data_IF_138319155354
#
_entry.id   IF_138319155354
#
_cell.length_a   1.000
_cell.length_b   1.000
_cell.length_c   1.000
_cell.angle_alpha   90.00
_cell.angle_beta   90.00
_cell.angle_gamma   90.00
#
_symmetry.space_group_name_H-M   'P 1'
#
loop_
_entity.id
_entity.type
_entity.pdbx_description
1 polymer ?
#
# COMPACT_ATOMS: atom_id res chain seq x y z
N UNK A 1 -23.44 -2.93 -12.01
CA UNK A 1 -22.36 -1.57 -11.92
C UNK A 1 -20.92 -2.17 -11.47
N UNK A 2 -20.23 -1.77 -12.42
CA UNK A 2 -18.80 -2.17 -12.22
C UNK A 2 -18.29 -0.65 -11.83
N UNK A 3 -18.13 -0.80 -10.67
CA UNK A 3 -17.68 0.73 -10.66
C UNK A 3 -15.99 0.50 -10.74
N UNK A 4 -15.61 1.84 -11.78
CA UNK A 4 -14.62 2.34 -11.35
C UNK A 4 -13.86 2.71 -10.74
N UNK A 5 -13.08 2.24 -10.06
CA UNK A 5 -12.47 3.19 -8.43
C UNK A 5 -11.13 3.85 -9.00
N UNK A 6 -11.09 4.76 -9.51
CA UNK A 6 -9.76 5.76 -9.66
C UNK A 6 -9.04 6.14 -8.49
N UNK A 7 -8.23 5.98 -8.67
CA UNK A 7 -7.11 6.62 -7.24
C UNK A 7 -6.14 7.37 -7.86
N UNK A 8 -7.11 8.54 -7.20
CA UNK A 8 -5.88 9.92 -7.92
C UNK A 8 -4.66 10.06 -7.12
N UNK A 9 -3.56 9.90 -7.05
CA UNK A 9 -2.24 10.56 -6.88
C UNK A 9 -1.69 11.31 -7.35
N UNK A 10 -1.88 12.60 -6.47
CA UNK A 10 -1.39 13.42 -6.94
C UNK A 10 -0.08 14.22 -6.14
N UNK A 11 0.81 13.61 -6.81
CA UNK A 11 2.21 14.51 -6.19
C UNK A 11 2.68 15.78 -6.83
N UNK A 12 3.13 16.39 -6.09
CA UNK A 12 3.29 17.80 -6.53
C UNK A 12 5.26 17.74 -6.38
N UNK A 13 6.35 17.43 -7.26
CA UNK A 13 7.72 17.58 -6.63
C UNK A 13 7.95 18.59 -7.93
N UNK A 14 8.54 20.00 -6.84
CA UNK A 14 9.01 21.01 -8.27
C UNK A 14 8.32 21.47 -9.08
N UNK A 15 6.92 21.82 -9.33
CA UNK A 15 6.00 22.17 -9.94
C UNK A 15 5.25 21.05 -10.77
N UNK A 16 5.74 19.96 -10.85
CA UNK A 16 5.43 18.92 -11.81
C UNK A 16 3.93 17.91 -11.32
N UNK A 17 2.67 18.43 -11.35
CA UNK A 17 1.61 17.68 -10.94
C UNK A 17 1.65 16.51 -12.01
N UNK A 18 1.95 14.78 -11.17
CA UNK A 18 1.88 13.52 -11.81
C UNK A 18 0.30 13.22 -11.33
N UNK A 19 -0.67 12.16 -12.00
CA UNK A 19 -1.66 11.79 -11.49
C UNK A 19 -1.25 10.63 -12.02
N UNK A 20 -1.14 10.01 -10.76
CA UNK A 20 -1.04 8.24 -10.86
C UNK A 20 -2.63 7.84 -11.45
N UNK A 21 -2.78 7.37 -12.18
CA UNK A 21 -4.57 6.52 -12.37
C UNK A 21 -3.90 5.18 -12.32
N UNK A 22 -4.21 4.04 -10.57
CA UNK A 22 -4.48 2.69 -10.59
C UNK A 22 -5.99 2.06 -11.17
N UNK A 23 -5.46 1.49 -11.93
CA UNK A 23 -6.97 0.80 -12.64
C UNK A 23 -7.37 -0.88 -12.19
N UNK A 24 -8.57 -1.59 -11.40
CA UNK A 24 -8.80 -1.96 -10.58
C UNK A 24 -8.56 -3.13 -11.61
N UNK A 25 -7.69 -4.19 -11.88
CA UNK A 25 -7.62 -5.25 -12.06
C UNK A 25 -6.32 -5.62 -12.34
N UNK A 26 -5.47 -6.52 -11.90
CA UNK A 26 -3.97 -7.25 -12.57
C UNK A 26 -4.93 -7.71 -14.23
N UNK A 27 -4.77 -7.27 -15.19
CA UNK A 27 -5.24 -7.46 -16.39
C UNK A 27 -4.55 -7.04 -17.56
N UNK A 28 -3.03 -8.17 -17.60
CA UNK A 28 -2.28 -8.54 -18.71
C UNK A 28 -2.40 -7.25 -20.09
N UNK A 29 -1.76 -6.22 -19.81
CA UNK A 29 -2.08 -4.98 -20.36
C UNK A 29 -3.24 -5.07 -21.26
N UNK A 30 -4.23 -4.54 -21.15
CA UNK A 30 -5.40 -4.19 -22.31
C UNK A 30 -5.07 -3.75 -23.23
N UNK A 31 -5.32 -4.72 -23.90
CA UNK A 31 -4.92 -4.17 -25.24
C UNK A 31 -5.21 -3.08 -26.46
N UNK A 32 -5.04 -2.03 -26.66
CA UNK A 32 -5.29 -0.63 -26.83
C UNK A 32 -7.09 -0.61 -27.37
N UNK A 33 -7.59 -1.23 -27.42
CA UNK A 33 -8.92 -1.77 -28.12
C UNK A 33 -10.13 -1.38 -27.46
N UNK A 34 -10.19 -1.13 -26.02
CA UNK A 34 -11.68 -0.40 -25.33
C UNK A 34 -11.87 0.53 -24.49
N UNK A 35 -10.31 1.18 -24.37
CA UNK A 35 -10.48 2.81 -23.64
C UNK A 35 -10.77 3.46 -25.45
N UNK A 36 -12.18 3.85 -25.65
CA UNK A 36 -12.28 4.94 -26.84
C UNK A 36 -11.40 6.19 -26.59
N UNK A 37 -10.18 5.90 -27.98
CA UNK A 37 -9.64 7.11 -28.10
C UNK A 37 -9.44 8.62 -27.36
N UNK A 38 -8.85 8.26 -26.35
CA UNK A 38 -8.29 9.31 -25.27
C UNK A 38 -6.77 9.09 -25.73
N UNK A 39 -6.27 10.45 -26.23
CA UNK A 39 -4.95 10.50 -26.13
C UNK A 39 -4.52 10.87 -24.64
N UNK A 40 -3.82 9.64 -24.13
CA UNK A 40 -3.34 9.95 -22.93
C UNK A 40 -2.92 11.29 -22.39
N UNK A 41 -3.30 12.17 -21.57
CA UNK A 41 -2.85 13.38 -21.48
C UNK A 41 -1.34 13.06 -21.17
N UNK A 42 -0.21 13.64 -21.39
CA UNK A 42 1.25 13.97 -21.59
C UNK A 42 1.40 13.75 -19.98
N UNK A 43 0.43 14.32 -18.54
CA UNK A 43 0.63 13.99 -17.27
C UNK A 43 0.13 12.75 -17.04
N UNK A 44 -0.84 11.96 -17.57
CA UNK A 44 -1.61 10.91 -17.05
C UNK A 44 -0.29 9.73 -17.52
N UNK A 45 -0.11 9.07 -16.46
CA UNK A 45 0.16 7.45 -16.75
C UNK A 45 -0.79 6.47 -16.04
N UNK A 46 -1.01 5.14 -17.03
CA UNK A 46 -1.50 4.33 -16.32
C UNK A 46 -0.34 3.10 -15.74
N UNK A 47 -0.88 2.38 -14.37
CA UNK A 47 -0.26 1.69 -13.61
C UNK A 47 -0.71 -0.08 -13.71
N UNK A 48 -0.21 -0.85 -13.72
CA UNK A 48 -1.17 -2.24 -12.69
C UNK A 48 -1.44 -2.14 -11.62
N UNK A 49 -2.27 -2.96 -11.09
CA UNK A 49 -2.57 -3.22 -9.75
C UNK A 49 -2.15 -4.62 -9.77
N UNK A 50 -1.90 -5.03 -8.00
CA UNK A 50 -1.73 -3.53 -7.71
C UNK A 50 0.15 -3.33 -8.41
N UNK A 51 1.23 -2.08 -7.56
CA UNK A 51 2.05 -2.05 -8.25
C UNK A 51 2.66 -0.84 -7.11
N UNK A 52 4.00 -0.69 -7.65
CA UNK A 52 4.75 0.20 -6.39
C UNK A 52 5.64 0.69 -7.57
N UNK A 53 5.89 2.11 -7.58
CA UNK A 53 6.41 3.18 -8.29
C UNK A 53 7.27 3.99 -7.61
N UNK A 54 8.23 4.40 -8.12
CA UNK A 54 9.35 5.70 -7.61
C UNK A 54 8.71 7.02 -7.94
N UNK A 55 8.40 8.03 -7.81
CA UNK A 55 8.11 9.14 -7.57
C UNK A 55 8.75 10.47 -7.05
N UNK A 56 9.66 10.61 -7.72
CA UNK A 56 10.57 11.71 -7.05
C UNK A 56 11.91 10.97 -5.99
N UNK A 57 11.42 11.23 -4.59
CA UNK A 57 11.99 10.57 -3.51
C UNK A 57 11.09 10.17 -2.76
N UNK A 58 10.03 9.29 -3.15
CA UNK A 58 9.07 8.67 -2.36
C UNK A 58 8.82 7.25 -3.72
N UNK A 59 8.99 6.34 -2.97
CA UNK A 59 8.47 4.98 -3.23
C UNK A 59 6.91 4.71 -2.92
N UNK A 60 6.05 4.86 -3.79
CA UNK A 60 4.69 4.58 -4.09
C UNK A 60 4.45 3.26 -4.03
N UNK A 61 3.80 2.43 -2.85
CA UNK A 61 2.76 1.34 -3.35
C UNK A 61 1.59 1.50 -3.03
N UNK A 62 0.88 0.69 -3.81
CA UNK A 62 -0.75 1.11 -4.18
C UNK A 62 -1.62 -0.21 -4.77
N UNK A 63 -2.53 -0.72 -4.20
CA UNK A 63 -3.32 -1.62 -4.44
C UNK A 63 -4.65 -0.87 -4.45
N UNK A 64 -6.05 -1.22 -5.14
CA UNK A 64 -7.42 -0.84 -5.17
C UNK A 64 -8.09 -1.58 -4.60
N UNK A 65 -7.26 -3.04 -4.19
CA UNK A 65 -8.35 -4.29 -4.10
C UNK A 65 -8.34 -3.65 -2.23
N UNK A 66 -9.55 -3.86 -2.07
CA UNK A 66 -10.25 -3.86 -0.61
C UNK A 66 -9.48 -4.91 0.37
N UNK A 67 -8.75 -4.71 0.46
CA UNK A 67 -7.70 -5.91 1.32
C UNK A 67 -7.34 -5.77 2.71
N UNK A 68 -7.90 -4.09 3.39
CA UNK A 68 -8.18 -4.15 4.71
C UNK A 68 -9.23 -4.48 5.41
N UNK A 69 -10.45 -4.40 4.37
CA UNK A 69 -11.53 -5.19 4.93
C UNK A 69 -11.99 -6.20 4.55
N UNK A 70 -10.91 -7.18 3.86
CA UNK A 70 -10.82 -8.25 3.82
C UNK A 70 -10.13 -9.31 4.96
N UNK A 71 -9.14 -8.36 5.61
CA UNK A 71 -7.94 -8.63 6.69
C UNK A 71 -9.14 -8.80 7.92
N UNK A 72 -9.70 -7.56 7.90
CA UNK A 72 -10.91 -6.72 9.22
C UNK A 72 -12.04 -7.97 9.47
N UNK A 73 -12.20 -8.81 8.31
CA UNK A 73 -13.14 -9.84 8.57
C UNK A 73 -12.71 -11.22 9.01
N UNK A 74 -11.23 -10.89 8.92
CA UNK A 74 -10.30 -12.88 9.28
C UNK A 74 -9.44 -12.52 10.28
N UNK A 75 -9.04 -11.44 10.58
CA UNK A 75 -8.24 -11.15 11.74
C UNK A 75 -8.47 -11.17 13.03
N UNK A 76 -7.49 -12.01 13.57
CA UNK A 76 -7.75 -12.19 15.22
C UNK A 76 -6.55 -12.26 15.83
N UNK A 77 -6.55 -10.94 16.63
CA UNK A 77 -5.79 -10.55 17.65
C UNK A 77 -5.41 -10.55 19.19
N UNK A 78 -4.75 -11.26 20.01
CA UNK A 78 -4.70 -11.23 21.49
C UNK A 78 -3.89 -9.94 21.51
N UNK A 79 -4.73 -9.01 22.28
CA UNK A 79 -4.37 -7.53 22.65
C UNK A 79 -4.72 -7.71 24.28
N UNK A 80 -3.31 -7.61 25.21
CA UNK A 80 -3.25 -7.42 26.68
C UNK A 80 -4.44 -6.71 27.15
N UNK A 81 -5.14 -6.58 28.15
CA UNK A 81 -5.52 -5.43 29.08
C UNK A 81 -5.23 -4.26 28.91
N UNK A 82 -5.55 -2.93 28.76
CA UNK A 82 -5.13 -2.01 29.13
C UNK A 82 -4.08 -1.02 27.83
N UNK A 83 -4.14 -2.41 26.66
CA UNK A 83 -3.04 -1.94 25.55
C UNK A 83 -3.89 -1.29 24.47
N UNK A 84 -4.04 -0.11 24.53
CA UNK A 84 -4.15 0.51 23.31
C UNK A 84 -3.92 0.53 21.75
N UNK A 85 -4.28 -0.69 20.89
CA UNK A 85 -3.63 -0.79 20.12
C UNK A 85 -4.67 -0.25 18.75
N UNK A 86 -4.65 0.65 17.75
CA UNK A 86 -5.04 0.94 16.85
C UNK A 86 -5.18 -0.36 15.68
N UNK A 87 -6.82 -0.60 15.44
CA UNK A 87 -6.65 -1.75 14.62
C UNK A 87 -6.78 -1.68 13.39
N UNK A 88 -7.25 -0.46 12.88
CA UNK A 88 -7.11 -0.31 11.36
C UNK A 88 -5.41 0.01 10.41
N UNK A 89 -4.11 0.43 10.74
CA UNK A 89 -2.98 0.45 10.83
C UNK A 89 -2.67 -1.09 11.46
N UNK A 90 -2.90 -1.52 11.93
CA UNK A 90 -2.22 -2.72 12.21
C UNK A 90 -2.65 -4.17 11.12
N UNK A 91 -3.91 -4.11 10.63
CA UNK A 91 -4.08 -4.64 9.61
C UNK A 91 -3.32 -4.45 8.29
N UNK A 92 -2.92 -3.31 8.11
CA UNK A 92 -1.32 -3.10 7.15
C UNK A 92 -0.41 -3.64 7.59
N UNK A 93 -0.25 -3.88 8.79
CA UNK A 93 1.04 -4.66 8.69
C UNK A 93 1.24 -5.89 8.63
N UNK A 94 -0.34 -6.64 7.90
CA UNK A 94 0.23 -8.18 7.66
C UNK A 94 0.36 -8.07 6.27
N UNK A 95 0.53 -6.76 5.23
CA UNK A 95 0.66 -6.73 4.08
C UNK A 95 2.33 -6.12 4.10
N UNK A 96 2.55 -5.39 4.74
CA UNK A 96 4.59 -5.39 5.06
C UNK A 96 5.14 -6.17 5.81
N UNK A 97 4.63 -6.92 6.41
CA UNK A 97 4.94 -7.93 6.81
C UNK A 97 5.32 -9.31 6.20
N UNK A 98 4.55 -9.81 5.69
CA UNK A 98 4.31 -10.69 4.59
C UNK A 98 5.09 -10.16 3.18
N UNK A 99 5.34 -9.30 2.98
CA UNK A 99 5.17 -9.25 1.19
C UNK A 99 4.39 -8.97 0.34
N UNK A 100 3.38 -9.03 0.72
CA UNK A 100 2.51 -9.22 -0.27
C UNK A 100 1.19 -8.42 -0.32
N UNK A 101 0.80 -7.97 -1.30
CA UNK A 101 -0.61 -6.43 -1.16
C UNK A 101 -1.69 -7.44 -1.04
N UNK A 102 -1.93 -9.28 -1.22
CA UNK A 102 -3.13 -9.73 -0.58
C UNK A 102 -2.63 -11.09 -0.11
N UNK A 103 -2.30 -10.58 1.56
CA UNK A 103 -2.00 -12.05 2.26
C UNK A 103 -3.41 -12.65 2.73
N UNK A 104 -4.12 -12.59 2.75
CA UNK A 104 -5.25 -13.26 2.66
C UNK A 104 -5.81 -14.25 1.77
N UNK A 105 -5.59 -15.63 2.74
CA UNK A 105 -5.57 -16.86 1.91
C UNK A 105 -6.56 -18.08 2.95
N UNK A 106 -7.45 -18.64 1.93
CA UNK A 106 -7.97 -18.49 1.23
C UNK A 106 -8.85 -16.75 0.34
N UNK A 107 -8.66 -16.79 -0.56
CA UNK A 107 -9.39 -15.01 -0.75
C UNK A 107 -10.33 -14.77 -0.14
N UNK A 108 -10.80 -13.91 0.03
CA UNK A 108 -12.67 -13.49 1.20
C UNK A 108 -13.42 -13.66 -0.23
N UNK A 109 -14.92 -14.10 0.28
CA UNK A 109 -15.93 -14.48 -0.34
C UNK A 109 -15.99 -13.35 -1.32
N UNK A 110 -16.32 -13.37 -2.84
CA UNK A 110 -16.73 -12.22 -3.93
C UNK A 110 -15.06 -11.75 -4.63
N UNK A 111 -13.90 -12.15 -4.20
CA UNK A 111 -12.85 -11.55 -4.15
C UNK A 111 -12.39 -12.61 -5.33
N UNK A 112 -12.54 -12.31 -6.42
CA UNK A 112 -11.89 -13.08 -8.01
C UNK A 112 -10.03 -12.92 -7.55
N UNK A 113 -9.40 -13.47 -7.07
CA UNK A 113 -7.97 -13.45 -7.03
C UNK A 113 -7.32 -14.93 -7.87
N UNK A 114 -6.73 -14.52 -8.74
CA UNK A 114 -6.03 -15.37 -9.91
C UNK A 114 -4.88 -15.95 -9.50
N UNK A 115 -4.71 -17.16 -8.62
CA UNK A 115 -3.67 -17.93 -7.72
C UNK A 115 -2.42 -18.22 -8.89
N UNK A 116 -2.80 -17.96 -10.16
CA UNK A 116 -1.26 -18.25 -10.65
C UNK A 116 -0.59 -17.38 -11.07
N UNK A 117 -1.47 -15.75 -10.57
CA UNK A 117 -0.17 -14.98 -10.51
C UNK A 117 0.17 -14.38 -9.72
N UNK A 118 0.07 -15.22 -8.56
CA UNK A 118 0.73 -14.99 -6.82
C UNK A 118 1.96 -13.90 -6.82
N UNK A 119 3.07 -13.83 -7.78
CA UNK A 119 4.52 -13.12 -7.77
C UNK A 119 3.90 -11.78 -8.19
N UNK A 120 2.47 -11.43 -8.69
CA UNK A 120 2.57 -10.32 -8.99
C UNK A 120 2.12 -9.42 -7.86
N UNK A 121 1.47 -10.06 -6.78
CA UNK A 121 1.31 -9.70 -6.15
C UNK A 121 1.82 -9.26 -4.42
N UNK A 122 3.09 -9.67 -5.16
CA UNK A 122 4.71 -9.41 -4.47
C UNK A 122 5.20 -7.90 -3.98
N UNK A 123 5.14 -7.37 -2.61
CA UNK A 123 5.75 -6.13 -2.54
C UNK A 123 7.28 -6.08 -2.36
N UNK A 124 7.93 -6.19 -3.42
CA UNK A 124 9.40 -6.21 -3.97
C UNK A 124 10.37 -5.54 -2.95
N UNK A 125 10.03 -4.09 -2.48
CA UNK A 125 10.70 -3.13 -2.07
C UNK A 125 9.58 -2.41 -0.97
N UNK A 126 10.18 -2.25 0.13
CA UNK A 126 9.29 -1.25 1.69
C UNK A 126 9.26 -0.30 0.51
N UNK A 127 8.01 0.50 0.67
CA UNK A 127 7.76 1.72 0.34
C UNK A 127 7.92 2.68 1.03
N UNK A 128 7.87 3.89 1.00
CA UNK A 128 7.67 4.66 1.97
C UNK A 128 6.09 5.23 2.19
N UNK A 129 5.48 5.19 0.90
CA UNK A 129 3.63 5.09 1.67
C UNK A 129 3.31 3.90 0.75
N UNK A 130 2.02 3.88 1.88
CA UNK A 130 1.46 2.40 1.28
C UNK A 130 -0.09 2.98 1.40
N UNK A 131 -0.75 3.33 -0.48
CA UNK A 131 -1.86 3.70 -0.32
C UNK A 131 -2.74 2.35 -0.55
N UNK A 132 -3.95 2.00 0.47
CA UNK A 132 -5.04 1.04 0.61
C UNK A 132 -6.27 1.77 0.87
N UNK A 133 -7.27 2.12 -0.33
CA UNK A 133 -8.29 2.72 -0.44
C UNK A 133 -9.26 0.92 0.34
N UNK A 134 -10.05 1.65 1.11
CA UNK A 134 -11.13 1.24 1.79
C UNK A 134 -12.13 1.20 2.34
N UNK A 135 -13.51 0.91 2.25
CA UNK A 135 -14.80 1.05 2.80
C UNK A 135 -14.42 1.40 4.41
N UNK A 136 -13.21 0.98 5.38
CA UNK A 136 -13.33 1.26 6.21
C UNK A 136 -13.08 2.81 6.42
N UNK A 137 -12.60 3.25 7.92
CA UNK A 137 -12.75 5.03 8.27
C UNK A 137 -11.45 4.79 7.51
N UNK A 138 -11.09 6.21 6.60
CA UNK A 138 -10.34 6.79 6.85
C UNK A 138 -9.17 7.15 7.52
N UNK A 139 -7.99 6.98 7.30
CA UNK A 139 -7.03 7.14 7.61
C UNK A 139 -5.56 7.15 7.38
N UNK A 140 -4.74 8.09 7.81
CA UNK A 140 -3.03 8.31 7.68
C UNK A 140 -2.32 8.14 8.68
N UNK A 141 -1.73 7.11 8.94
CA UNK A 141 -0.74 6.82 10.04
C UNK A 141 0.90 6.32 9.61
N UNK A 142 2.07 6.68 10.14
CA UNK A 142 2.93 6.32 10.41
C UNK A 142 3.43 4.81 11.32
N UNK A 143 3.32 3.61 10.76
CA UNK A 143 3.56 2.44 11.01
C UNK A 143 5.25 2.13 11.19
N UNK A 144 6.05 2.25 12.69
CA UNK A 144 7.48 1.83 12.80
C UNK A 144 7.54 -0.03 12.48
N UNK A 145 8.76 -0.05 11.99
CA UNK A 145 8.93 -1.44 11.87
C UNK A 145 8.98 -1.95 12.74
N UNK A 146 8.63 -2.52 14.14
CA UNK A 146 8.04 -3.52 14.79
C UNK A 146 6.81 -3.72 14.93
N UNK A 147 5.94 -2.95 14.18
CA UNK A 147 4.30 -3.49 14.12
C UNK A 147 4.18 -4.40 12.87
N UNK A 148 5.37 -4.67 12.00
CA UNK A 148 5.16 -5.52 10.76
C UNK A 148 6.31 -6.99 11.07
N UNK A 149 7.41 -6.24 11.82
CA UNK A 149 8.42 -7.25 11.91
C UNK A 149 8.04 -7.93 13.16
N UNK A 150 6.96 -8.23 14.12
CA UNK A 150 6.11 -9.01 15.01
C UNK A 150 5.39 -9.81 14.37
N UNK A 151 5.18 -9.69 13.11
CA UNK A 151 3.75 -10.22 12.92
C UNK A 151 4.36 -11.22 11.30
N UNK A 152 5.40 -11.39 11.20
CA UNK A 152 6.17 -12.40 10.00
C UNK A 152 5.89 -13.82 10.14
N UNK A 153 5.30 -14.58 9.17
CA UNK A 153 5.51 -15.65 9.28
C UNK A 153 6.69 -16.39 10.10
N UNK A 154 6.95 -17.51 10.84
CA UNK A 154 7.86 -18.31 11.83
C UNK A 154 8.54 -18.75 10.46
N UNK A 155 9.49 -18.14 10.16
CA UNK A 155 10.59 -19.06 8.91
C UNK A 155 10.56 -17.99 8.12
N UNK A 156 10.24 -17.26 7.87
CA UNK A 156 10.61 -16.02 6.92
C UNK A 156 11.33 -14.97 7.73
N UNK A 157 12.77 -15.42 7.94
CA UNK A 157 13.83 -14.81 8.40
C UNK A 157 13.79 -13.58 7.58
N UNK A 158 13.85 -12.31 8.29
CA UNK A 158 14.40 -11.30 7.79
C UNK A 158 16.02 -11.51 8.28
N UNK A 159 16.78 -11.68 6.89
CA UNK A 159 18.20 -11.61 7.06
C UNK A 159 19.06 -10.51 7.49
N UNK A 160 19.43 -10.65 8.73
CA UNK A 160 19.46 -9.38 9.79
C UNK A 160 19.00 -10.08 11.16
N UNK A 161 18.69 -10.98 11.60
CA UNK A 161 19.04 -10.74 13.17
C UNK A 161 19.82 -11.99 13.81
N UNK A 162 20.78 -12.53 14.03
CA UNK A 162 21.58 -13.80 14.64
C UNK A 162 21.37 -13.53 16.34
N UNK A 163 20.73 -14.68 16.54
CA UNK A 163 21.34 -15.43 18.22
C UNK A 163 21.12 -16.72 17.75
N UNK A 164 21.94 -17.30 17.41
CA UNK A 164 22.34 -18.71 16.98
C UNK A 164 23.41 -19.27 16.30
N UNK A 165 24.89 -20.09 17.05
CA UNK A 165 25.76 -20.29 16.33
C UNK A 165 25.76 -20.92 14.48
N UNK A 166 26.19 -20.87 13.67
CA UNK A 166 26.34 -21.12 12.36
C UNK A 166 27.59 -20.20 11.65
N UNK A 167 28.74 -20.84 10.85
CA UNK A 167 29.76 -20.32 10.50
C UNK A 167 29.69 -20.54 9.05
N UNK A 168 28.98 -19.24 8.40
CA UNK A 168 29.00 -19.15 6.78
C UNK A 168 29.27 -17.67 6.00
N UNK A 169 30.22 -17.44 5.46
CA UNK A 169 30.72 -16.61 4.77
C UNK A 169 29.72 -16.08 3.70
N UNK A 170 29.29 -14.89 4.05
CA UNK A 170 28.41 -14.17 2.68
C UNK A 170 27.42 -13.28 2.98
N UNK A 171 28.34 -12.19 3.24
CA UNK A 171 27.25 -10.76 3.80
C UNK A 171 26.05 -10.56 2.63
N UNK A 172 24.88 -10.43 2.86
CA UNK A 172 23.94 -10.01 2.53
C UNK A 172 23.53 -8.35 3.08
N UNK A 173 23.05 -7.00 3.05
CA UNK A 173 23.12 -5.64 3.17
C UNK A 173 21.93 -5.90 4.56
N UNK A 174 22.13 -5.28 5.80
CA UNK A 174 21.11 -4.99 6.34
C UNK A 174 19.91 -4.06 5.86
N UNK A 175 19.02 -4.72 5.89
CA UNK A 175 17.66 -4.28 6.09
C UNK A 175 17.11 -3.32 6.99
N UNK A 176 17.70 -1.68 6.62
CA UNK A 176 17.47 -0.68 7.15
C UNK A 176 15.46 -0.46 7.00
N UNK A 177 14.96 -0.75 8.10
CA UNK A 177 13.44 -1.06 8.05
C UNK A 177 13.40 0.62 8.33
N UNK A 178 13.49 1.03 7.55
CA UNK A 178 12.42 3.02 7.90
C UNK A 178 10.66 2.31 8.22
N UNK A 179 10.08 3.41 9.03
CA UNK A 179 8.71 3.44 9.16
C UNK A 179 7.81 3.80 7.75
N UNK A 180 7.01 3.62 7.29
CA UNK A 180 6.16 3.40 6.25
C UNK A 180 4.99 4.15 6.93
N UNK A 181 4.39 5.56 5.70
CA UNK A 181 3.10 5.66 6.35
C UNK A 181 2.23 5.28 5.63
N UNK A 182 1.23 4.45 6.41
CA UNK A 182 -0.08 3.65 5.62
C UNK A 182 -0.92 4.88 5.56
N UNK A 183 -1.76 4.61 4.16
CA UNK A 183 -2.85 5.49 3.86
C UNK A 183 -4.05 4.70 3.43
N UNK A 184 -5.45 4.77 3.95
CA UNK A 184 -6.58 4.41 3.58
C UNK A 184 -7.37 6.03 2.97
N UNK A 185 -7.14 6.16 1.82
CA UNK A 185 -7.66 7.82 1.47
C UNK A 185 -9.62 7.52 2.31
N UNK A 186 -10.13 6.31 2.00
CA UNK A 186 -11.59 5.82 2.06
C UNK A 186 -12.64 6.16 0.78
N UNK A 187 -13.20 5.97 0.26
CA UNK A 187 -14.15 6.09 -0.93
C UNK A 187 -14.52 7.94 -1.11
N UNK A 188 -13.64 8.06 -2.65
CA UNK A 188 -14.01 9.47 -2.83
C UNK A 188 -16.02 9.60 -2.53
N UNK A 189 -16.91 9.06 -3.30
CA UNK A 189 -18.08 8.84 -2.97
C UNK A 189 -18.52 7.64 -2.36
N UNK A 190 -19.92 8.01 -1.16
CA UNK A 190 -20.76 6.98 -0.42
C UNK A 190 -21.54 6.84 -1.04
N UNK A 191 -22.57 6.25 -1.96
CA UNK A 191 -23.81 6.06 -2.23
C UNK A 191 -23.61 7.77 -2.83
N UNK A 192 -25.11 8.69 -2.52
CA UNK A 192 -25.68 9.95 -2.63
C UNK A 192 -24.81 11.01 -1.87
N UNK A 193 -23.63 10.86 -1.17
CA UNK A 193 -22.92 11.61 -0.10
C UNK A 193 -21.51 11.66 -0.90
N UNK A 194 -20.99 12.78 -0.31
CA UNK A 194 -19.59 13.41 -1.04
C UNK A 194 -18.50 12.41 0.44
N UNK A 195 -17.29 11.70 -0.36
CA UNK A 195 -16.50 11.05 0.60
C UNK A 195 -15.40 11.99 1.11
N UNK A 196 -13.99 10.83 0.28
CA UNK A 196 -12.91 11.28 1.32
C UNK A 196 -11.58 11.28 0.39
N UNK A 197 -10.64 11.60 0.28
CA UNK A 197 -9.49 12.17 -0.12
C UNK A 197 -7.85 12.00 0.79
N UNK A 198 -7.14 11.73 0.60
CA UNK A 198 -5.77 11.94 0.45
C UNK A 198 -5.05 12.84 0.09
N UNK A 199 -4.33 13.87 0.62
CA UNK A 199 -3.47 14.98 0.18
C UNK A 199 -2.11 14.48 0.50
N UNK A 200 -1.14 14.25 -0.07
CA UNK A 200 -0.12 14.35 0.02
C UNK A 200 1.16 15.13 -0.09
N UNK A 201 1.67 15.43 0.45
CA UNK A 201 2.81 16.50 0.44
C UNK A 201 4.20 16.30 0.83
N UNK A 202 4.90 16.67 -0.45
CA UNK A 202 6.47 16.75 0.27
C UNK A 202 6.83 17.62 0.14
N UNK A 203 7.32 18.07 1.21
CA UNK A 203 8.45 19.63 1.47
C UNK A 203 9.72 19.20 0.71
N UNK A 204 10.21 20.50 -0.09
CA UNK A 204 11.80 20.21 -0.01
C UNK A 204 13.09 20.26 0.85
N UNK A 205 13.95 19.94 0.66
CA UNK A 205 15.10 19.76 1.61
C UNK A 205 15.97 18.74 1.10
N UNK A 206 16.91 18.26 2.62
CA UNK A 206 17.73 17.20 2.06
C UNK A 206 17.56 16.17 3.07
N UNK A 207 16.73 16.49 4.17
CA UNK A 207 16.38 15.77 5.49
C UNK A 207 15.80 14.37 4.83
N UNK A 208 15.56 13.50 5.70
CA UNK A 208 14.90 11.77 5.49
C UNK A 208 13.47 12.23 4.87
N UNK A 209 13.34 11.89 3.52
CA UNK A 209 11.51 11.60 3.20
C UNK A 209 10.44 11.91 3.99
N UNK A 210 10.60 10.59 5.03
CA UNK A 210 9.52 10.50 5.91
C UNK A 210 9.66 12.27 6.93
N UNK A 211 10.44 12.75 7.52
CA UNK A 211 10.51 14.20 8.29
C UNK A 211 10.02 14.97 7.17
N UNK A 212 9.49 14.85 6.17
CA UNK A 212 8.90 16.03 5.21
C UNK A 212 7.62 15.66 4.73
N UNK A 213 7.62 14.55 4.50
CA UNK A 213 6.35 13.72 4.19
C UNK A 213 4.90 14.56 5.03
N UNK A 214 4.03 15.23 4.74
CA UNK A 214 2.52 15.46 5.44
C UNK A 214 1.62 14.67 4.70
N UNK A 215 0.78 14.25 5.33
CA UNK A 215 -0.37 13.61 4.76
C UNK A 215 -1.61 14.06 5.39
N UNK A 216 -2.91 14.47 4.80
CA UNK A 216 -4.24 15.11 4.93
C UNK A 216 -5.08 14.71 4.67
N UNK A 217 -6.52 13.81 5.17
CA UNK A 217 -7.42 13.52 4.54
C UNK A 217 -8.71 14.14 4.83
N UNK A 218 -9.28 14.82 3.62
CA UNK A 218 -10.08 15.40 3.26
C UNK A 218 -11.56 14.95 3.06
N UNK A 219 -12.59 15.64 3.26
CA UNK A 219 -13.67 15.44 2.37
C UNK A 219 -13.39 16.21 1.10
N UNK A 220 -14.63 15.62 0.41
CA UNK A 220 -14.96 16.30 -1.17
C UNK A 220 -16.11 17.47 -0.92
#
# INVERSE_FOLDING_TARGET
MRSISFDLVRCTAGQRVTALLFFHHPMRGMGHSAARSFSQPPQAVALQNPSTVSMGPLVVAACSADVLKALSANEHSRVPPGTAVERLPALASHVLGQRSFYPLYPAAPGTCLDTSHYSQLQLPVMPNVLLMPSDLAPFAKLLPPTAWMAGGPPGLEVAGSVAGAGKGTGAAPPVSAAPVVVINPGRLARGAAGGTFAHVVVSPGDAPVLERIRVEVKRV
#
